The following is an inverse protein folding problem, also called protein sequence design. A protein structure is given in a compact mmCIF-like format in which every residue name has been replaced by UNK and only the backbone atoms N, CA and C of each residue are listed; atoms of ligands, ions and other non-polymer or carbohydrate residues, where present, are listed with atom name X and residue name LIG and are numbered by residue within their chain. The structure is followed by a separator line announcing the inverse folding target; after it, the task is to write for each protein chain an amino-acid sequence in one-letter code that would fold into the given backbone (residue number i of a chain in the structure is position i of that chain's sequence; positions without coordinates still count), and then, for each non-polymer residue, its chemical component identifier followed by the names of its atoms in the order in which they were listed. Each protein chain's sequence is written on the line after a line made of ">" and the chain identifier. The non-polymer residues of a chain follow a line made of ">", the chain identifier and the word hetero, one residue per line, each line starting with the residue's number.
data_IF_744086986701
#
_entry.id   IF_744086986701
#
_cell.length_a   1.000
_cell.length_b   1.000
_cell.length_c   1.000
_cell.angle_alpha   90.00
_cell.angle_beta   90.00
_cell.angle_gamma   90.00
#
_symmetry.space_group_name_H-M   'P 1'
#
loop_
_entity.id
_entity.type
_entity.pdbx_description
1 polymer ?
#
# COMPACT_ATOMS: atom_id res chain seq x y z
N UNK A 1 -57.37 50.38 9.35
CA UNK A 1 -58.28 49.58 8.87
C UNK A 1 -57.78 49.66 7.32
N UNK A 2 -57.52 48.80 6.49
CA UNK A 2 -56.83 47.31 6.36
C UNK A 2 -55.21 47.15 5.68
N UNK A 3 -53.97 46.84 6.04
CA UNK A 3 -53.40 45.80 6.23
C UNK A 3 -53.63 44.66 5.13
N UNK A 4 -52.13 44.99 4.75
CA UNK A 4 -51.57 44.49 4.14
C UNK A 4 -51.27 42.83 4.08
N UNK A 5 -51.00 41.61 2.96
CA UNK A 5 -50.25 40.59 3.00
C UNK A 5 -49.70 40.39 1.87
N UNK A 6 -48.08 40.21 1.66
CA UNK A 6 -47.37 39.81 1.65
C UNK A 6 -47.57 38.15 1.28
N UNK A 7 -46.46 37.82 0.25
CA UNK A 7 -46.52 36.72 -0.18
C UNK A 7 -44.83 36.69 -0.75
N UNK A 8 -43.59 36.30 0.11
CA UNK A 8 -42.59 36.14 -0.21
C UNK A 8 -42.08 34.59 -0.03
N UNK A 9 -42.17 34.11 -1.37
CA UNK A 9 -41.17 33.18 -2.06
C UNK A 9 -40.13 32.71 -0.78
N UNK A 10 -40.03 31.87 0.02
CA UNK A 10 -38.74 31.14 0.46
C UNK A 10 -38.11 30.02 -0.13
N UNK A 11 -37.29 29.94 -1.18
CA UNK A 11 -36.94 29.32 -1.60
C UNK A 11 -35.87 28.65 -0.73
N UNK A 12 -35.95 27.41 -0.22
CA UNK A 12 -34.73 26.65 0.87
C UNK A 12 -34.01 25.98 -0.24
N UNK A 13 -32.91 26.26 -0.19
CA UNK A 13 -31.73 25.98 -0.80
C UNK A 13 -31.27 24.72 0.23
N UNK A 14 -31.96 23.59 -0.11
CA UNK A 14 -31.48 22.44 0.02
C UNK A 14 -30.14 22.26 -0.03
N UNK A 15 -28.66 22.40 0.55
CA UNK A 15 -27.57 21.94 0.77
C UNK A 15 -27.94 20.55 1.05
N UNK A 16 -27.31 19.63 -0.08
CA UNK A 16 -27.06 18.06 -0.09
C UNK A 16 -25.75 18.18 0.19
N UNK A 17 -25.97 18.04 1.68
CA UNK A 17 -24.61 17.58 2.33
C UNK A 17 -23.75 16.16 2.05
N UNK A 18 -23.91 16.28 0.63
CA UNK A 18 -23.13 15.14 0.36
C UNK A 18 -21.54 14.19 0.90
N UNK A 19 -21.60 14.02 2.44
CA UNK A 19 -20.57 13.60 2.79
C UNK A 19 -20.28 12.53 1.73
N UNK A 20 -19.06 13.62 1.22
CA UNK A 20 -17.83 12.82 0.90
C UNK A 20 -17.43 11.71 2.02
N UNK A 21 -17.63 10.67 1.98
CA UNK A 21 -16.64 9.57 2.59
C UNK A 21 -15.49 9.85 1.77
N UNK A 22 -14.67 10.64 2.50
CA UNK A 22 -13.36 10.55 1.78
C UNK A 22 -12.81 9.79 2.19
N UNK A 23 -12.53 8.61 0.60
CA UNK A 23 -12.04 7.51 0.55
C UNK A 23 -10.32 7.85 1.12
N UNK A 24 -10.24 7.93 2.48
CA UNK A 24 -9.09 7.91 2.71
C UNK A 24 -7.67 7.15 1.85
N UNK A 25 -7.20 7.63 1.23
CA UNK A 25 -6.21 7.35 0.50
C UNK A 25 -5.66 6.49 1.37
N UNK A 26 -5.50 5.37 1.75
CA UNK A 26 -4.93 4.40 2.52
C UNK A 26 -3.04 4.61 1.97
N UNK A 27 -2.15 5.07 3.01
CA UNK A 27 -0.69 5.37 2.10
C UNK A 27 -0.66 4.56 1.66
N UNK A 28 -0.09 4.08 0.81
CA UNK A 28 0.24 3.13 -0.44
C UNK A 28 1.37 2.10 0.50
N UNK A 29 1.45 2.75 1.61
CA UNK A 29 2.86 1.59 2.59
C UNK A 29 2.47 1.25 3.61
N UNK A 30 1.27 1.41 3.93
CA UNK A 30 0.14 0.76 5.05
C UNK A 30 0.50 -0.80 5.28
N UNK A 31 1.02 -0.92 6.87
CA UNK A 31 0.83 -2.47 6.71
C UNK A 31 -0.68 -3.19 7.03
N UNK A 32 -1.02 -4.06 5.97
CA UNK A 32 -2.67 -4.61 6.47
C UNK A 32 -2.29 -5.78 7.09
N UNK A 33 -1.52 -6.75 7.44
CA UNK A 33 -1.29 -7.60 8.01
C UNK A 33 -0.14 -8.11 8.58
N UNK A 34 0.38 -8.26 9.28
CA UNK A 34 1.67 -9.07 10.52
C UNK A 34 1.55 -10.04 10.09
N UNK A 35 2.67 -10.69 9.36
CA UNK A 35 2.67 -12.46 9.30
C UNK A 35 4.08 -12.66 10.43
N UNK A 36 4.64 -12.19 10.23
CA UNK A 36 6.18 -12.69 11.37
C UNK A 36 7.06 -11.40 11.28
N UNK A 37 6.94 -11.12 13.21
CA UNK A 37 7.37 -9.81 13.64
C UNK A 37 9.20 -9.98 13.83
N UNK A 38 9.70 -10.97 13.83
CA UNK A 38 11.56 -11.22 13.85
C UNK A 38 11.36 -11.35 12.45
N UNK A 39 10.66 -11.56 11.54
CA UNK A 39 11.16 -11.22 10.19
C UNK A 39 12.22 -9.90 9.87
N UNK A 40 13.67 -10.67 9.16
CA UNK A 40 14.57 -9.34 9.03
C UNK A 40 15.44 -10.03 7.61
N UNK A 41 15.57 -9.02 6.88
CA UNK A 41 16.63 -9.68 5.78
C UNK A 41 18.36 -8.81 5.81
N UNK A 42 19.27 -9.96 6.05
CA UNK A 42 20.42 -9.81 5.83
C UNK A 42 21.12 -9.25 4.17
N UNK A 43 22.12 -8.49 4.86
CA UNK A 43 22.68 -8.04 3.19
C UNK A 43 22.98 -9.40 2.14
N UNK A 44 23.23 -10.51 2.95
CA UNK A 44 23.43 -12.33 1.61
C UNK A 44 22.60 -12.11 1.04
N UNK A 45 21.35 -11.73 2.21
CA UNK A 45 19.61 -12.50 1.32
C UNK A 45 19.50 -11.27 0.77
N UNK A 46 19.51 -10.37 0.88
CA UNK A 46 19.04 -9.02 -0.10
C UNK A 46 20.14 -9.16 -1.46
N UNK A 47 21.86 -9.55 -1.15
CA UNK A 47 22.21 -9.49 -2.37
C UNK A 47 21.88 -10.58 -3.55
N UNK A 48 21.46 -12.02 -2.71
CA UNK A 48 21.18 -12.99 -3.65
C UNK A 48 19.55 -12.75 -4.02
N UNK A 49 18.86 -11.66 -3.72
CA UNK A 49 17.85 -11.03 -4.11
C UNK A 49 17.96 -10.37 -5.61
N UNK A 50 19.01 -9.97 -5.91
CA UNK A 50 19.64 -9.01 -6.60
C UNK A 50 19.63 -10.44 -7.67
N UNK A 51 20.22 -11.30 -8.02
CA UNK A 51 20.10 -11.94 -8.84
C UNK A 51 19.04 -13.13 -9.34
N UNK A 52 18.23 -12.78 -8.57
CA UNK A 52 16.46 -13.52 -8.99
C UNK A 52 16.23 -12.86 -10.13
N UNK A 53 15.57 -13.33 -11.16
CA UNK A 53 15.50 -12.76 -12.25
C UNK A 53 14.02 -12.65 -12.02
N UNK A 54 13.66 -10.95 -13.00
CA UNK A 54 12.04 -10.97 -13.05
C UNK A 54 11.58 -11.72 -13.58
N UNK A 55 10.08 -11.93 -13.17
CA UNK A 55 8.75 -13.26 -13.39
C UNK A 55 9.41 -14.45 -12.96
N UNK A 56 10.39 -14.66 -11.86
CA UNK A 56 10.86 -15.59 -11.30
C UNK A 56 9.48 -15.69 -10.64
N UNK A 57 9.05 -17.40 -9.57
CA UNK A 57 7.91 -17.43 -9.04
C UNK A 57 7.65 -16.62 -7.84
N UNK A 58 6.74 -16.58 -7.09
CA UNK A 58 7.02 -15.78 -6.00
C UNK A 58 7.43 -16.52 -4.52
N UNK A 59 7.14 -18.02 -5.10
CA UNK A 59 7.82 -19.08 -3.89
C UNK A 59 9.34 -19.14 -4.10
N UNK A 60 9.98 -18.63 -5.27
CA UNK A 60 11.63 -18.56 -5.12
C UNK A 60 12.13 -17.44 -4.42
N UNK A 61 11.30 -16.21 -4.24
CA UNK A 61 11.81 -15.01 -3.05
C UNK A 61 11.21 -15.39 -2.08
N UNK A 62 10.58 -16.19 -1.84
CA UNK A 62 10.13 -16.95 -0.64
C UNK A 62 11.11 -17.54 -0.17
N UNK A 63 11.23 -18.28 -0.72
CA UNK A 63 12.58 -19.63 -0.60
C UNK A 63 13.71 -18.43 0.01
N UNK A 64 14.17 -17.81 -0.64
CA UNK A 64 15.30 -16.89 -0.05
C UNK A 64 14.91 -15.77 1.04
N UNK A 65 14.14 -15.05 1.05
CA UNK A 65 13.39 -14.09 1.99
C UNK A 65 13.14 -14.78 3.58
N UNK A 66 11.79 -16.18 3.15
CA UNK A 66 10.99 -16.29 4.30
C UNK A 66 10.17 -15.68 4.25
N UNK A 67 8.88 -16.09 5.07
CA UNK A 67 8.06 -15.11 5.45
C UNK A 67 8.36 -13.68 5.88
N UNK A 68 7.61 -12.76 4.96
CA UNK A 68 7.60 -11.44 4.77
C UNK A 68 6.73 -10.99 7.15
N UNK A 69 7.78 -10.04 7.20
CA UNK A 69 6.55 -8.93 8.16
C UNK A 69 5.53 -8.55 8.29
N UNK A 70 5.48 -8.05 6.74
CA UNK A 70 4.20 -7.53 6.73
C UNK A 70 3.29 -7.69 5.29
N UNK A 71 2.47 -8.13 5.05
CA UNK A 71 1.35 -8.04 3.63
C UNK A 71 0.78 -6.70 3.76
N UNK A 72 1.02 -5.86 2.61
CA UNK A 72 0.87 -4.59 2.70
C UNK A 72 -0.52 -4.40 1.78
N UNK A 73 -0.99 -3.05 1.83
CA UNK A 73 -1.80 -2.86 0.80
C UNK A 73 -1.18 -3.37 -0.73
N UNK A 74 -2.68 -3.42 -1.50
CA UNK A 74 -1.60 -3.56 -2.97
C UNK A 74 -1.38 -2.49 -3.68
N UNK A 75 -0.50 -2.13 -4.27
CA UNK A 75 0.06 -0.91 -5.00
C UNK A 75 0.24 -0.87 -6.39
N UNK A 76 1.36 -0.13 -6.68
CA UNK A 76 1.62 -0.60 -8.68
C UNK A 76 3.07 -0.92 -8.71
N UNK A 77 3.87 -1.18 -9.69
CA UNK A 77 4.76 -0.98 -10.31
C UNK A 77 5.11 0.55 -10.42
N UNK A 78 6.44 0.39 -10.31
CA UNK A 78 6.99 1.39 -11.28
C UNK A 78 6.32 2.09 -13.12
N UNK A 79 6.19 0.77 -14.00
CA UNK A 79 5.27 0.66 -15.03
C UNK A 79 3.51 1.52 -14.85
N UNK A 80 3.10 1.80 -13.88
CA UNK A 80 1.97 1.73 -13.27
C UNK A 80 1.34 0.34 -13.15
N UNK A 81 1.79 -0.89 -13.37
CA UNK A 81 0.78 -2.27 -12.93
C UNK A 81 0.45 -2.22 -11.78
N UNK A 82 -0.84 -3.17 -11.36
CA UNK A 82 -0.82 -3.20 -10.07
C UNK A 82 0.00 -4.22 -9.58
N UNK A 83 0.30 -4.68 -8.10
CA UNK A 83 1.18 -4.87 -7.46
C UNK A 83 0.94 -5.58 -6.04
N UNK A 84 0.79 -6.80 -5.72
CA UNK A 84 0.54 -7.09 -3.97
C UNK A 84 2.53 -6.96 -3.75
N UNK A 85 2.42 -6.70 -2.41
CA UNK A 85 3.57 -5.73 -1.61
C UNK A 85 3.79 -6.83 -0.64
N UNK A 86 5.01 -7.07 0.06
CA UNK A 86 5.61 -7.48 0.92
C UNK A 86 6.70 -6.76 1.77
N UNK A 87 6.47 -6.40 2.58
CA UNK A 87 7.76 -5.50 3.10
C UNK A 87 8.44 -6.59 4.50
N UNK A 88 9.67 -6.50 4.04
CA UNK A 88 10.99 -7.22 4.52
C UNK A 88 11.49 -5.74 5.91
N UNK A 89 12.34 -5.97 6.82
CA UNK A 89 12.95 -5.08 7.02
C UNK A 89 14.16 -5.32 7.23
N UNK A 90 15.39 -4.28 7.24
CA UNK A 90 16.83 -4.64 6.73
C UNK A 90 17.35 -4.91 8.07
N UNK A 91 18.16 -5.72 8.39
CA UNK A 91 18.34 -6.27 9.58
C UNK A 91 20.01 -5.35 9.85
N UNK A 92 20.60 -4.59 8.92
CA UNK A 92 21.38 -3.68 9.11
C UNK A 92 20.86 -2.62 9.06
N UNK A 93 20.07 -1.88 8.68
CA UNK A 93 18.97 -0.45 8.88
C UNK A 93 17.92 -0.91 9.23
N UNK A 94 17.48 -1.07 10.43
CA UNK A 94 15.83 -1.56 10.89
C UNK A 94 14.86 -0.45 11.12
N UNK A 95 15.31 1.28 10.04
CA UNK A 95 14.30 2.37 9.87
C UNK A 95 14.20 1.72 8.20
N UNK A 96 14.79 0.88 7.39
CA UNK A 96 14.58 0.77 5.95
C UNK A 96 14.00 -0.41 5.71
N UNK A 97 12.85 -0.31 4.94
CA UNK A 97 11.91 -1.92 4.43
C UNK A 97 12.55 -1.63 2.96
N UNK A 98 13.03 -3.23 2.71
CA UNK A 98 12.81 -4.03 1.52
C UNK A 98 11.30 -4.12 1.20
N UNK A 99 10.75 -3.69 0.08
CA UNK A 99 9.24 -4.02 -0.26
C UNK A 99 9.69 -4.97 -1.55
N UNK A 100 9.18 -5.90 -1.09
CA UNK A 100 8.86 -6.78 -2.78
C UNK A 100 7.82 -6.90 -3.37
N UNK A 101 7.55 -6.60 -4.85
CA UNK A 101 6.68 -6.27 -5.67
C UNK A 101 6.45 -7.66 -6.30
N UNK A 102 4.80 -8.18 -6.66
CA UNK A 102 4.69 -8.99 -7.10
C UNK A 102 3.43 -9.07 -7.92
N UNK A 103 3.19 -9.57 -9.24
CA UNK A 103 2.42 -9.13 -9.85
C UNK A 103 1.72 -10.72 -9.99
N UNK A 104 0.59 -10.92 -9.80
CA UNK A 104 0.58 -12.57 -9.15
C UNK A 104 1.01 -13.30 -8.34
N UNK A 105 1.68 -14.09 -8.84
CA UNK A 105 2.03 -15.32 -8.89
C UNK A 105 3.87 -15.17 -8.97
N UNK A 106 4.09 -13.40 -9.76
CA UNK A 106 5.67 -13.49 -10.40
C UNK A 106 5.97 -12.44 -9.70
N UNK A 107 7.81 -12.66 -9.60
CA UNK A 107 8.42 -11.25 -8.99
C UNK A 107 8.06 -10.09 -9.59
N UNK A 108 8.34 -8.82 -9.58
CA UNK A 108 7.89 -7.80 -10.26
C UNK A 108 8.95 -6.98 -9.82
N UNK A 109 9.99 -7.19 -9.35
CA UNK A 109 11.02 -6.22 -8.36
C UNK A 109 10.47 -5.82 -6.83
N UNK A 110 11.41 -4.78 -6.97
CA UNK A 110 11.51 -4.69 -5.68
C UNK A 110 11.87 -3.49 -5.42
N UNK A 111 11.82 -2.21 -4.20
CA UNK A 111 11.78 -0.73 -3.99
C UNK A 111 12.17 -0.86 -1.95
N UNK A 112 12.94 -0.08 -2.01
CA UNK A 112 13.39 0.39 -0.48
C UNK A 112 12.10 1.36 0.10
N UNK A 113 11.76 1.71 1.11
CA UNK A 113 10.92 2.31 1.81
C UNK A 113 11.73 2.64 3.38
N UNK A 114 12.07 4.01 3.23
CA UNK A 114 12.50 4.79 4.37
C UNK A 114 11.77 5.14 5.51
N UNK A 115 11.43 4.82 6.70
CA UNK A 115 10.29 4.85 8.14
C UNK A 115 10.86 6.37 8.44
#
# INVERSE_FOLDING_TARGET
>A
MAGGAVLTLAALLVTANLGQEQVQESSPFTCVKIEQTQALVSRDRLKALLDIDLQAPKTQVQALLKEPYCVMAPGQTEAGQPADREAYPLEFDPQTWLVVLYAGDRYAGYDFRFR
#
